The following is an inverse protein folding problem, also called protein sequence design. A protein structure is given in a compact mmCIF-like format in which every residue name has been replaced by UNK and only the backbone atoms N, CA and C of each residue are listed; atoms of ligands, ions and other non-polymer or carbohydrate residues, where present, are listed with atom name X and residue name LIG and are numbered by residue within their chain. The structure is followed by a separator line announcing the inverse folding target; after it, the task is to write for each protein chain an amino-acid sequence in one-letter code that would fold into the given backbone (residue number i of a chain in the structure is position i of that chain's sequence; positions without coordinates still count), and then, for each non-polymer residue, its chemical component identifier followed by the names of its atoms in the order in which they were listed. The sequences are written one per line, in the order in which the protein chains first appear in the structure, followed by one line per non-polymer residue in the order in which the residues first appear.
data_IF_878894205128
#
_entry.id   IF_878894205128
#
_cell.length_a   1.000
_cell.length_b   1.000
_cell.length_c   1.000
_cell.angle_alpha   90.00
_cell.angle_beta   90.00
_cell.angle_gamma   90.00
#
_symmetry.space_group_name_H-M   'P 1'
#
loop_
_entity.id
_entity.type
_entity.pdbx_description
1 polymer ?
#
# COMPACT_ATOMS: atom_id res chain seq x y z
N UNK A 1 13.92 -6.84 12.81
CA UNK A 1 13.30 -6.06 11.62
C UNK A 1 11.74 -6.37 12.43
N UNK A 2 11.01 -5.27 12.44
CA UNK A 2 9.67 -5.32 13.30
C UNK A 2 8.74 -5.21 11.67
N UNK A 3 8.15 -6.12 11.78
CA UNK A 3 6.82 -5.83 10.48
C UNK A 3 6.19 -4.45 10.53
N UNK A 4 5.90 -3.96 9.01
CA UNK A 4 5.54 -2.07 8.54
C UNK A 4 4.30 -2.05 10.00
N UNK A 5 4.25 -1.37 10.54
CA UNK A 5 2.98 -0.78 11.63
C UNK A 5 1.49 -0.48 10.69
N UNK A 6 0.59 -0.98 10.88
CA UNK A 6 -0.51 -0.88 10.09
C UNK A 6 -1.13 0.65 10.01
N UNK A 7 -0.51 1.83 10.85
CA UNK A 7 -0.81 2.68 10.17
C UNK A 7 -0.04 3.44 8.70
N UNK A 8 1.30 2.82 8.94
CA UNK A 8 2.25 2.97 8.02
C UNK A 8 1.45 2.42 6.47
N UNK A 9 1.35 1.16 6.70
CA UNK A 9 0.49 0.31 5.36
C UNK A 9 -0.50 1.08 4.66
N UNK A 10 -1.30 2.09 5.93
CA UNK A 10 -2.16 2.53 5.04
C UNK A 10 -1.88 4.07 4.39
N UNK A 11 -0.60 3.94 5.14
CA UNK A 11 -0.38 5.59 4.77
C UNK A 11 0.73 5.17 3.21
N UNK A 12 1.22 4.37 3.14
CA UNK A 12 1.67 3.88 2.04
C UNK A 12 0.70 3.48 0.66
N UNK A 13 -0.28 2.32 1.23
CA UNK A 13 -1.24 2.15 -0.23
C UNK A 13 -1.91 3.29 -0.16
N UNK A 14 -2.26 4.53 0.62
CA UNK A 14 -3.11 5.60 0.70
C UNK A 14 -2.20 6.69 -0.41
N UNK A 15 -1.13 6.54 -0.25
CA UNK A 15 -0.16 7.62 -1.20
C UNK A 15 -0.14 6.56 -2.36
N UNK A 16 -0.02 5.63 -2.62
CA UNK A 16 0.27 4.82 -3.78
C UNK A 16 -0.90 4.95 -4.95
N UNK A 17 -2.30 5.15 -3.79
CA UNK A 17 -3.82 5.44 -5.15
C UNK A 17 -3.35 6.86 -5.12
N UNK A 18 -3.35 7.48 -4.37
CA UNK A 18 -3.41 9.23 -4.12
C UNK A 18 -2.53 9.39 -5.74
N UNK A 19 -1.71 8.93 -5.90
CA UNK A 19 -0.12 9.23 -6.93
C UNK A 19 -0.40 8.72 -7.98
N UNK A 20 -0.35 6.92 -7.93
CA UNK A 20 -0.38 6.12 -9.44
C UNK A 20 -1.39 5.66 -9.57
N UNK A 21 -2.68 5.75 -8.89
CA UNK A 21 -4.11 5.52 -9.68
C UNK A 21 -4.29 5.03 -11.04
N UNK A 22 -3.46 6.45 -11.66
CA UNK A 22 -3.63 7.00 -13.29
C UNK A 22 -2.36 6.21 -14.03
N UNK A 23 -1.55 5.66 -13.12
CA UNK A 23 -0.29 5.39 -13.83
C UNK A 23 -0.80 3.95 -14.44
N UNK A 24 -0.34 3.55 -15.79
CA UNK A 24 -0.53 2.90 -16.79
C UNK A 24 0.64 1.39 -15.66
N UNK A 25 1.65 1.79 -15.48
CA UNK A 25 2.37 0.47 -14.99
C UNK A 25 1.69 -0.26 -13.36
N UNK A 26 0.74 0.23 -12.94
CA UNK A 26 0.75 -0.06 -11.74
C UNK A 26 -1.36 -0.10 -12.07
N UNK A 27 -1.85 -0.31 -13.15
CA UNK A 27 -3.28 -0.40 -13.45
C UNK A 27 -4.00 -1.40 -13.11
N UNK A 28 -3.24 -2.81 -13.57
CA UNK A 28 -3.55 -4.02 -12.61
C UNK A 28 -4.00 -3.99 -11.19
N UNK A 29 -2.53 -3.57 -10.63
CA UNK A 29 -2.36 -3.69 -9.04
C UNK A 29 -3.87 -2.84 -8.55
N UNK A 30 -4.08 -1.62 -9.02
CA UNK A 30 -4.74 -0.64 -8.83
C UNK A 30 -6.26 -1.27 -8.93
N UNK A 31 -6.37 -1.86 -9.73
CA UNK A 31 -7.85 -2.02 -10.13
C UNK A 31 -8.15 -3.62 -9.59
N UNK A 32 -7.38 -4.54 -9.51
CA UNK A 32 -7.50 -5.47 -8.38
C UNK A 32 -7.62 -4.69 -6.88
N UNK A 33 -7.18 -4.10 -6.07
CA UNK A 33 -7.03 -3.92 -5.23
C UNK A 33 -7.97 -2.59 -4.77
N UNK A 34 -8.58 -1.47 -5.99
CA UNK A 34 -9.87 -0.58 -5.80
C UNK A 34 -9.79 -0.33 -3.83
N UNK A 35 -10.64 -1.42 -3.78
CA UNK A 35 -11.05 -0.88 -1.94
C UNK A 35 -10.40 -1.17 -0.90
N UNK A 36 -9.23 -2.10 -1.01
CA UNK A 36 -7.93 -2.08 -0.05
C UNK A 36 -7.57 -0.37 0.05
N UNK A 37 -7.04 -0.23 -1.49
CA UNK A 37 -6.27 0.78 -1.55
C UNK A 37 -7.46 2.63 -1.36
N UNK A 38 -8.68 2.31 -1.41
CA UNK A 38 -9.24 3.19 -1.26
C UNK A 38 -9.77 3.32 0.20
N UNK A 39 -10.14 2.08 0.85
CA UNK A 39 -9.90 2.16 2.37
C UNK A 39 -8.74 2.81 2.99
N UNK A 40 -7.29 2.43 2.94
CA UNK A 40 -6.24 2.50 3.46
C UNK A 40 -6.04 4.13 2.89
N UNK A 41 -6.47 5.09 2.08
CA UNK A 41 -6.14 6.53 1.70
C UNK A 41 -7.48 7.08 2.88
N UNK A 42 -8.55 6.62 2.89
CA UNK A 42 -9.73 6.82 4.07
C UNK A 42 -9.48 6.96 5.41
N UNK A 43 -8.70 6.01 5.65
CA UNK A 43 -8.27 5.49 6.97
C UNK A 43 -6.98 6.36 7.36
N UNK A 44 -5.85 7.14 6.15
CA UNK A 44 -4.88 7.30 6.58
C UNK A 44 -4.93 8.99 7.07
N UNK A 45 -6.15 9.56 6.08
CA UNK A 45 -6.97 11.09 6.19
C UNK A 45 -7.48 11.06 7.15
N UNK A 46 -8.17 10.42 8.27
CA UNK A 46 -9.00 10.25 9.25
C UNK A 46 -10.19 10.50 8.85
N UNK A 47 -10.94 9.78 7.25
CA UNK A 47 -11.99 9.80 6.70
C UNK A 47 -13.29 8.82 7.12
N UNK A 48 -12.23 7.63 7.77
CA UNK A 48 -13.02 6.69 8.49
C UNK A 48 -12.36 5.66 9.86
N UNK A 49 -13.10 5.25 10.37
CA UNK A 49 -11.83 4.73 11.81
C UNK A 49 -11.95 2.87 11.70
N UNK A 50 -11.11 3.01 11.51
CA UNK A 50 -11.03 1.17 11.50
C UNK A 50 -12.29 0.10 12.18
N UNK A 51 -11.95 -0.38 11.66
CA UNK A 51 -12.96 -1.95 11.76
C UNK A 51 -11.70 -3.39 11.44
N UNK A 52 -12.16 -4.40 11.81
CA UNK A 52 -11.93 -6.03 11.24
C UNK A 52 -12.00 -6.09 10.17
N UNK A 53 -12.53 -6.03 9.32
CA UNK A 53 -13.16 -6.25 7.91
C UNK A 53 -11.65 -5.32 7.27
N UNK A 54 -11.89 -3.92 7.40
CA UNK A 54 -10.99 -3.12 7.08
C UNK A 54 -9.66 -3.59 6.94
N UNK A 55 -8.87 -3.73 8.15
CA UNK A 55 -7.45 -4.39 8.64
C UNK A 55 -7.40 -5.60 7.51
N UNK A 56 -7.89 -6.37 7.53
CA UNK A 56 -7.73 -7.67 6.82
C UNK A 56 -7.85 -7.60 5.30
N UNK A 57 -8.44 -6.57 4.97
CA UNK A 57 -8.51 -5.85 3.72
C UNK A 57 -7.04 -5.55 3.14
N UNK A 58 -7.03 -4.07 3.83
CA UNK A 58 -5.39 -3.56 3.69
C UNK A 58 -4.39 -4.81 4.13
N UNK A 59 -4.47 -5.47 4.78
CA UNK A 59 -3.33 -6.22 5.20
C UNK A 59 -2.93 -6.84 3.93
N UNK A 60 -4.13 -7.60 3.48
CA UNK A 60 -3.76 -8.54 1.79
C UNK A 60 -3.57 -7.37 0.81
N UNK A 61 -3.87 -6.69 0.40
CA UNK A 61 -3.47 -5.01 -0.24
C UNK A 61 -1.89 -5.19 -0.04
N UNK A 62 -1.69 -5.06 0.99
CA UNK A 62 -0.02 -5.03 1.57
C UNK A 62 0.80 -6.08 0.95
N UNK A 63 -0.23 -7.47 1.29
CA UNK A 63 1.00 -8.48 1.05
C UNK A 63 0.30 -8.52 -0.42
N UNK A 64 -0.09 -7.92 -0.80
CA UNK A 64 -0.53 -8.32 -2.82
C UNK A 64 0.30 -7.33 -3.30
N UNK A 65 0.70 -6.37 -2.95
CA UNK A 65 1.99 -5.12 -3.14
C UNK A 65 3.13 -5.71 -3.22
N UNK A 66 3.66 -6.57 -2.11
CA UNK A 66 4.58 -7.23 -1.82
C UNK A 66 5.17 -8.39 -2.63
N UNK A 67 4.25 -9.29 -3.10
CA UNK A 67 4.17 -10.45 -3.80
C UNK A 67 4.40 -9.71 -5.29
N UNK A 68 3.67 -8.89 -5.49
CA UNK A 68 3.93 -8.25 -7.47
C UNK A 68 5.38 -7.75 -7.00
N UNK A 69 6.25 -6.87 -6.20
CA UNK A 69 7.44 -6.42 -5.92
C UNK A 69 8.33 -7.81 -5.75
N UNK A 70 7.68 -8.91 -5.85
CA UNK A 70 8.65 -9.97 -5.74
C UNK A 70 9.70 -10.39 -3.92
N UNK A 71 9.32 -9.60 -3.22
CA UNK A 71 9.07 -9.78 -2.01
C UNK A 71 8.45 -10.77 -1.24
N UNK A 72 8.68 -11.63 -0.63
CA UNK A 72 7.89 -12.92 0.32
C UNK A 72 7.74 -12.66 1.40
N UNK A 73 8.10 -11.33 2.30
CA UNK A 73 7.88 -10.90 3.34
C UNK A 73 8.12 -9.36 3.73
N UNK A 74 7.25 -8.62 4.73
CA UNK A 74 7.33 -7.43 4.85
C UNK A 74 8.50 -7.50 6.12
N UNK A 75 9.36 -6.28 5.64
CA UNK A 75 10.85 -6.43 6.06
C UNK A 75 10.95 -5.10 7.39
N UNK A 76 9.68 -4.47 6.95
CA UNK A 76 9.60 -2.82 8.51
C UNK A 76 9.84 -2.00 7.03
N UNK A 77 8.64 -0.98 6.60
CA UNK A 77 8.87 0.29 5.59
C UNK A 77 8.55 1.35 6.69
N UNK A 78 8.96 2.73 6.18
CA UNK A 78 8.68 3.72 7.14
C UNK A 78 7.96 4.60 6.20
N UNK A 79 7.62 4.36 4.64
CA UNK A 79 7.10 5.04 3.85
C UNK A 79 7.03 4.28 2.37
N UNK A 80 6.41 5.30 1.19
CA UNK A 80 6.02 5.04 0.22
C UNK A 80 7.59 5.05 -0.70
N UNK A 81 8.20 6.06 -0.71
CA UNK A 81 9.91 6.08 -0.65
C UNK A 81 10.80 4.95 -0.38
N UNK A 82 10.57 4.17 0.79
CA UNK A 82 11.56 3.57 1.64
C UNK A 82 10.94 2.23 0.47
N UNK A 83 10.16 1.79 0.13
CA UNK A 83 9.27 0.52 0.09
C UNK A 83 9.50 0.78 -1.53
N UNK A 84 9.90 1.73 -2.19
CA UNK A 84 9.75 1.50 -3.59
C UNK A 84 11.71 1.31 -3.71
N UNK A 85 12.27 2.18 -3.35
CA UNK A 85 13.95 1.97 -2.75
C UNK A 85 14.34 0.13 -2.81
N UNK A 86 13.44 -0.43 -1.75
CA UNK A 86 13.73 -1.68 -1.51
C UNK A 86 13.55 -2.66 -2.84
N UNK A 87 12.33 -2.32 -3.02
CA UNK A 87 11.23 -2.88 -4.22
C UNK A 87 12.21 -2.26 -5.68
N UNK A 88 12.92 -1.77 -5.97
CA UNK A 88 13.43 -1.36 -6.94
C UNK A 88 12.50 -0.46 -8.29
N UNK A 89 11.27 -0.08 -7.40
CA UNK A 89 10.28 0.57 -8.45
C UNK A 89 11.02 1.71 -8.59
N UNK A 90 11.22 2.30 -10.32
CA UNK A 90 11.64 3.58 -10.60
C UNK A 90 10.37 4.36 -9.89
N UNK A 91 11.11 5.78 -8.93
CA UNK A 91 10.43 6.58 -8.62
C UNK A 91 10.48 8.04 -9.75
N UNK A 92 9.50 7.27 -10.88
CA UNK A 92 9.90 8.54 -12.22
C UNK A 92 8.36 9.61 -12.10
N UNK A 93 8.85 10.12 -11.13
CA UNK A 93 7.88 11.86 -11.55
C UNK A 93 8.42 12.62 -9.95
#
# INVERSE_FOLDING_TARGET
MSETSFLVRCQILGELWEEYKFDVEFEDFISFNDLGLTLAYAFANGIIVESEKMRQLIDQTFDTYLNVCGLEKDIGFDNLADLFRETNQEIDK
#
